data_IF_656820829692
#
_entry.id   IF_656820829692
#
_cell.length_a   1.000
_cell.length_b   1.000
_cell.length_c   1.000
_cell.angle_alpha   90.00
_cell.angle_beta   90.00
_cell.angle_gamma   90.00
#
_symmetry.space_group_name_H-M   'P 1'
#
loop_
_entity.id
_entity.type
_entity.pdbx_description
1 polymer ?
#
# COMPACT_ATOMS: atom_id res chain seq x y z
N UNK A 1 34.02 6.36 -5.12
CA UNK A 1 32.98 5.53 -5.09
C UNK A 1 33.23 4.52 -4.28
N UNK A 2 32.87 4.61 -3.00
CA UNK A 2 32.72 3.66 -2.54
C UNK A 2 32.43 2.02 -2.97
N UNK A 3 32.92 1.00 -2.35
CA UNK A 3 32.76 -0.50 -3.31
C UNK A 3 31.31 -0.64 -3.58
N UNK A 4 30.36 -0.07 -2.70
CA UNK A 4 28.58 -1.00 -2.28
C UNK A 4 28.33 0.00 -3.45
N UNK A 5 28.46 1.06 -3.72
CA UNK A 5 27.69 2.09 -4.99
C UNK A 5 27.90 1.62 -5.93
N UNK A 6 27.21 0.96 -6.69
CA UNK A 6 26.80 -0.05 -7.58
C UNK A 6 25.40 0.07 -7.92
N UNK A 7 24.93 0.28 -9.09
CA UNK A 7 23.60 0.02 -9.37
C UNK A 7 23.49 -1.64 -9.03
N UNK A 8 21.81 -1.96 -8.70
CA UNK A 8 21.54 -2.79 -8.37
C UNK A 8 21.92 -4.03 -7.17
N UNK A 9 23.32 -3.26 -6.43
CA UNK A 9 24.26 -3.68 -5.30
C UNK A 9 23.57 -3.04 -4.52
N UNK A 10 22.24 -3.74 -3.44
CA UNK A 10 21.98 -2.94 -1.84
C UNK A 10 23.01 -3.33 -0.91
N UNK A 11 22.92 -2.47 -0.32
CA UNK A 11 23.89 -2.26 1.12
C UNK A 11 23.21 -2.71 2.17
N UNK A 12 22.87 -3.77 2.43
CA UNK A 12 22.23 -4.10 3.96
C UNK A 12 23.34 -4.26 5.03
N UNK A 13 24.07 -3.88 5.47
CA UNK A 13 25.03 -3.72 6.35
C UNK A 13 26.45 -4.49 6.23
N UNK A 14 26.65 -4.48 7.84
CA UNK A 14 28.30 -5.42 7.71
C UNK A 14 27.89 -6.80 8.90
N UNK A 15 28.99 -7.55 7.72
CA UNK A 15 28.69 -9.19 8.53
C UNK A 15 28.64 -8.73 9.98
N UNK A 16 28.30 -10.03 11.07
CA UNK A 16 28.34 -10.63 12.38
C UNK A 16 28.66 -11.22 12.50
N UNK A 17 29.80 -11.38 13.24
CA UNK A 17 30.52 -12.77 13.62
C UNK A 17 29.99 -13.35 15.11
N UNK A 18 29.07 -14.48 15.31
CA UNK A 18 28.48 -15.29 15.87
C UNK A 18 29.00 -15.59 17.17
N UNK A 19 30.43 -16.43 17.02
CA UNK A 19 31.20 -16.56 17.76
C UNK A 19 32.01 -15.68 18.29
N UNK A 20 32.81 -14.39 18.10
CA UNK A 20 33.29 -13.46 18.34
C UNK A 20 32.27 -12.49 19.01
N UNK A 21 30.83 -12.47 18.73
CA UNK A 21 30.14 -11.45 18.60
C UNK A 21 30.63 -10.01 18.44
N UNK A 22 31.22 -9.93 17.35
CA UNK A 22 31.64 -8.76 16.83
C UNK A 22 30.92 -8.19 14.82
N UNK A 23 31.32 -7.34 15.04
CA UNK A 23 30.89 -7.13 13.08
C UNK A 23 32.40 -7.01 12.77
N UNK A 24 32.02 -7.29 11.49
CA UNK A 24 33.30 -7.60 11.03
C UNK A 24 33.16 -6.31 9.87
N UNK A 25 34.16 -6.33 8.83
CA UNK A 25 34.47 -5.12 8.13
C UNK A 25 33.66 -5.46 6.69
N UNK A 26 33.60 -6.35 6.52
CA UNK A 26 33.04 -7.38 5.12
C UNK A 26 31.45 -6.93 5.00
N UNK A 27 31.17 -6.45 3.97
CA UNK A 27 30.01 -5.59 3.22
C UNK A 27 28.89 -6.72 3.26
N UNK A 28 27.48 -6.69 3.76
CA UNK A 28 26.92 -7.71 2.92
C UNK A 28 25.95 -6.21 2.21
N UNK A 29 26.15 -7.25 0.68
CA UNK A 29 25.48 -6.80 -0.09
C UNK A 29 24.50 -7.66 -1.02
N UNK A 30 23.41 -7.23 -1.51
CA UNK A 30 22.23 -7.71 -2.16
C UNK A 30 21.49 -7.76 -3.43
N UNK A 31 21.95 -8.29 -3.71
CA UNK A 31 21.71 -7.92 -5.45
C UNK A 31 19.84 -8.09 -5.48
N UNK A 32 19.82 -6.88 -6.13
CA UNK A 32 18.13 -6.19 -6.23
C UNK A 32 17.80 -7.14 -7.26
N UNK A 33 18.45 -7.89 -8.32
CA UNK A 33 17.26 -9.08 -9.10
C UNK A 33 16.68 -10.10 -7.96
N UNK A 34 17.26 -10.40 -7.27
CA UNK A 34 17.07 -11.14 -6.57
C UNK A 34 15.66 -10.87 -5.58
N UNK A 35 15.29 -9.78 -5.80
CA UNK A 35 13.60 -8.61 -5.74
C UNK A 35 12.80 -9.16 -6.55
N UNK A 36 13.16 -9.68 -7.90
CA UNK A 36 12.22 -10.12 -9.30
C UNK A 36 10.91 -10.96 -8.66
N UNK A 37 11.43 -11.96 -7.58
CA UNK A 37 10.81 -12.94 -6.73
C UNK A 37 10.04 -12.07 -5.82
N UNK A 38 9.41 -12.67 -4.22
CA UNK A 38 9.37 -12.36 -3.14
C UNK A 38 10.32 -12.64 -2.18
N UNK A 39 10.17 -11.54 -1.06
CA UNK A 39 11.59 -11.71 0.33
C UNK A 39 10.55 -11.94 0.93
N UNK A 40 10.64 -12.50 2.26
CA UNK A 40 9.91 -12.02 3.62
C UNK A 40 11.01 -11.90 4.76
N UNK A 41 11.25 -10.82 5.92
CA UNK A 41 11.98 -10.87 6.52
C UNK A 41 10.83 -11.39 8.10
N UNK A 42 11.70 -12.30 8.56
CA UNK A 42 10.97 -12.50 9.50
C UNK A 42 11.78 -12.22 10.98
N UNK A 43 11.16 -12.26 12.31
CA UNK A 43 11.99 -11.76 13.51
C UNK A 43 11.02 -11.64 14.38
N UNK A 44 11.70 -11.26 15.58
CA UNK A 44 10.80 -11.19 16.87
C UNK A 44 10.62 -9.43 16.70
N UNK A 45 9.65 -9.08 17.73
CA UNK A 45 9.72 -7.75 18.08
C UNK A 45 10.76 -7.03 18.86
N UNK A 46 11.29 -6.05 18.39
CA UNK A 46 12.68 -5.25 18.43
C UNK A 46 13.51 -5.87 17.52
N UNK A 47 13.66 -6.76 16.89
CA UNK A 47 14.69 -7.61 16.18
C UNK A 47 15.06 -6.89 14.76
N UNK A 48 14.66 -5.75 14.76
CA UNK A 48 14.32 -4.97 13.63
C UNK A 48 14.42 -5.31 11.91
N UNK A 49 13.42 -5.73 12.25
CA UNK A 49 12.69 -6.12 11.15
C UNK A 49 12.42 -4.90 9.76
N UNK A 50 11.90 -4.17 10.92
CA UNK A 50 10.93 -2.49 10.10
C UNK A 50 12.09 -1.95 9.70
N UNK A 51 14.05 -2.09 10.28
CA UNK A 51 14.63 -1.13 10.01
C UNK A 51 15.28 -2.02 8.61
N UNK A 52 15.29 -3.03 8.43
CA UNK A 52 15.87 -4.31 7.55
C UNK A 52 15.10 -4.12 6.20
N UNK A 53 13.76 -3.72 6.67
CA UNK A 53 12.99 -3.43 5.23
C UNK A 53 12.77 -1.92 4.71
N UNK A 54 13.49 -0.92 5.92
CA UNK A 54 13.46 0.34 5.69
C UNK A 54 14.80 0.20 4.58
N UNK A 55 15.77 0.05 5.30
CA UNK A 55 17.27 -0.52 4.65
C UNK A 55 16.80 -0.74 3.03
N UNK A 56 15.95 -1.83 2.72
CA UNK A 56 15.67 -1.93 1.06
C UNK A 56 15.04 -1.18 1.12
N UNK A 57 14.04 -0.57 1.18
CA UNK A 57 13.40 0.70 0.36
C UNK A 57 14.39 1.51 -0.02
N UNK A 58 15.26 2.35 0.40
CA UNK A 58 16.03 3.27 0.51
C UNK A 58 17.14 3.10 -0.31
N UNK A 59 17.92 1.62 -0.12
CA UNK A 59 18.73 1.31 -1.49
C UNK A 59 17.67 1.48 -2.84
N UNK A 60 16.42 0.73 -2.87
CA UNK A 60 16.07 0.66 -4.25
C UNK A 60 16.00 1.92 -4.58
N UNK A 61 15.70 2.70 -4.03
CA UNK A 61 15.46 4.48 -4.67
C UNK A 61 16.29 5.10 -4.53
N UNK A 62 17.78 4.51 -3.95
CA UNK A 62 18.81 5.28 -4.30
C UNK A 62 19.18 5.02 -5.73
N UNK A 63 18.75 3.70 -6.21
CA UNK A 63 19.05 3.61 -7.34
C UNK A 63 17.70 3.92 -8.14
N UNK A 64 16.88 4.01 -8.28
CA UNK A 64 15.70 4.93 -8.97
C UNK A 64 14.49 4.26 -8.75
N UNK A 65 14.46 2.79 -8.14
CA UNK A 65 13.47 1.87 -8.80
C UNK A 65 12.41 2.13 -7.70
N UNK A 66 11.06 2.61 -7.80
CA UNK A 66 10.24 3.16 -6.82
C UNK A 66 9.21 2.82 -6.32
N UNK A 67 8.96 2.42 -5.45
CA UNK A 67 8.70 1.74 -4.12
C UNK A 67 6.84 2.20 -3.73
N UNK A 68 5.82 0.98 -3.48
CA UNK A 68 4.54 1.23 -2.96
C UNK A 68 4.90 0.16 -1.31
N UNK A 69 4.80 0.86 -0.26
CA UNK A 69 4.66 0.66 0.51
C UNK A 69 3.35 0.92 1.42
N UNK A 70 2.70 -0.63 1.82
CA UNK A 70 1.42 -0.63 2.89
C UNK A 70 1.73 -0.56 4.36
N UNK A 71 1.23 0.22 5.17
CA UNK A 71 2.06 0.43 6.45
C UNK A 71 0.75 0.21 7.53
N UNK A 72 0.23 -0.49 8.12
CA UNK A 72 -0.67 -1.07 8.93
C UNK A 72 0.12 -0.11 10.15
N UNK A 73 0.93 0.32 10.62
CA UNK A 73 1.62 0.39 11.71
C UNK A 73 1.38 2.39 12.28
N UNK A 74 1.90 3.17 10.99
CA UNK A 74 2.48 4.37 10.52
C UNK A 74 3.76 4.57 10.77
N UNK A 75 4.28 3.63 10.89
CA UNK A 75 6.15 3.86 10.71
C UNK A 75 6.59 3.94 9.61
N UNK A 76 6.27 3.80 8.52
CA UNK A 76 7.02 4.33 7.64
C UNK A 76 7.29 5.50 7.22
N UNK A 77 6.03 6.39 7.72
CA UNK A 77 6.05 7.87 7.35
C UNK A 77 7.72 8.95 7.63
N UNK A 78 8.46 7.78 8.69
CA UNK A 78 9.39 8.09 8.97
C UNK A 78 10.33 8.55 8.27
N UNK A 79 10.53 7.40 7.05
CA UNK A 79 11.12 7.90 5.55
C UNK A 79 11.65 9.03 5.06
N UNK A 80 10.30 10.01 5.50
CA UNK A 80 10.64 10.97 5.19
C UNK A 80 11.50 11.92 6.44
N UNK A 81 11.96 11.85 6.81
CA UNK A 81 12.47 12.31 8.21
C UNK A 81 13.76 12.22 8.12
N UNK A 82 14.48 12.42 6.97
CA UNK A 82 15.58 12.28 6.38
C UNK A 82 16.31 13.54 6.44
N UNK A 83 17.56 14.02 7.24
CA UNK A 83 18.01 15.24 7.34
C UNK A 83 19.58 15.12 6.25
N UNK A 84 20.10 15.33 5.42
CA UNK A 84 20.88 15.36 4.80
C UNK A 84 22.10 16.60 5.14
N UNK A 85 21.67 17.23 6.18
CA UNK A 85 23.14 18.31 6.71
C UNK A 85 23.38 17.23 8.25
N UNK A 86 22.39 16.58 8.88
CA UNK A 86 22.89 15.97 10.33
C UNK A 86 22.44 17.23 11.19
N UNK A 87 22.29 18.43 10.84
CA UNK A 87 22.28 19.58 11.79
C UNK A 87 21.29 19.82 13.14
N UNK A 88 21.92 20.08 14.05
CA UNK A 88 21.30 20.11 15.11
C UNK A 88 19.39 20.42 14.77
N UNK A 89 19.46 21.80 14.24
CA UNK A 89 17.79 22.30 13.52
C UNK A 89 17.07 21.12 13.17
N UNK A 90 17.92 20.53 12.28
CA UNK A 90 16.98 19.10 11.65
C UNK A 90 16.21 18.63 12.56
N UNK A 91 16.68 18.00 13.53
CA UNK A 91 16.62 17.30 14.94
C UNK A 91 15.15 18.01 15.64
N UNK A 92 15.55 19.76 16.22
CA UNK A 92 14.99 20.64 16.84
C UNK A 92 13.47 20.02 17.12
N UNK A 93 12.64 19.92 15.73
CA UNK A 93 11.28 19.81 15.49
C UNK A 93 10.94 18.61 16.37
N UNK A 94 11.62 18.00 16.20
CA UNK A 94 10.98 16.25 16.91
C UNK A 94 11.76 16.01 18.15
N UNK A 95 12.17 16.23 18.94
CA UNK A 95 12.70 16.19 20.16
C UNK A 95 11.35 16.62 20.95
N UNK A 96 11.34 15.21 21.92
CA UNK A 96 10.36 14.84 23.30
C UNK A 96 11.08 16.08 24.14
N UNK A 97 10.47 17.17 24.64
CA UNK A 97 11.34 17.67 26.01
C UNK A 97 11.10 16.94 27.00
N UNK A 98 10.55 16.28 27.44
CA UNK A 98 10.39 14.65 28.70
C UNK A 98 11.87 14.17 28.81
N UNK A 99 12.44 14.03 27.54
CA UNK A 99 13.54 13.20 26.99
C UNK A 99 14.73 13.95 27.30
N UNK A 100 14.67 15.29 26.75
CA UNK A 100 15.87 15.98 26.64
C UNK A 100 16.06 16.55 28.57
N UNK A 101 14.66 16.52 29.18
CA UNK A 101 14.95 16.88 30.26
C UNK A 101 15.74 15.92 31.49
N UNK A 102 15.07 14.53 30.90
CA UNK A 102 15.62 12.82 31.59
C UNK A 102 16.67 13.15 31.25
N UNK A 103 17.49 13.47 30.05
CA UNK A 103 18.62 13.54 30.09
C UNK A 103 19.59 14.73 30.49
N UNK A 104 18.79 15.88 31.50
CA UNK A 104 19.75 16.94 31.96
C UNK A 104 20.25 18.04 31.26
N UNK A 105 19.51 17.88 30.24
CA UNK A 105 20.11 18.76 28.32
C UNK A 105 18.51 19.62 28.51
N UNK A 106 19.01 21.02 27.96
CA UNK A 106 17.69 21.69 27.04
C UNK A 106 17.42 20.78 25.79
N UNK A 107 16.19 21.09 25.50
CA UNK A 107 16.03 20.19 24.05
C UNK A 107 16.54 20.74 22.95
N UNK A 108 17.30 22.37 22.71
CA UNK A 108 18.34 22.22 22.04
C UNK A 108 19.83 21.75 21.97
N UNK A 109 20.29 21.28 23.48
CA UNK A 109 21.42 20.64 23.47
C UNK A 109 21.03 19.18 22.91
N UNK A 110 19.73 18.56 23.47
CA UNK A 110 19.50 17.36 23.13
C UNK A 110 19.25 17.19 21.49
N UNK A 111 18.72 18.10 20.97
CA UNK A 111 18.86 18.22 19.82
C UNK A 111 20.29 17.96 18.79
N UNK A 112 21.03 19.20 19.23
CA UNK A 112 22.56 19.18 18.88
C UNK A 112 23.30 17.11 19.61
N UNK A 113 23.25 16.51 20.42
CA UNK A 113 23.59 15.17 21.03
C UNK A 113 22.58 14.19 20.11
N UNK A 114 21.46 14.53 19.13
CA UNK A 114 20.75 13.55 18.63
C UNK A 114 21.74 13.64 16.96
N UNK A 115 21.81 14.97 16.72
CA UNK A 115 22.78 15.04 15.25
C UNK A 115 24.05 14.79 15.60
N UNK A 116 24.39 14.39 16.96
CA UNK A 116 26.04 14.10 16.76
C UNK A 116 25.91 12.17 16.88
N UNK A 117 24.76 11.73 17.64
CA UNK A 117 24.99 10.44 17.49
C UNK A 117 24.32 10.09 16.13
N UNK A 118 23.44 10.74 15.42
CA UNK A 118 23.37 10.39 14.17
C UNK A 118 24.33 10.42 13.39
N UNK A 119 24.66 11.18 12.99
CA UNK A 119 26.44 11.39 12.40
C UNK A 119 26.98 10.04 12.50
N UNK A 120 27.20 9.94 14.04
CA UNK A 120 28.66 8.94 14.12
C UNK A 120 27.95 7.63 13.89
N UNK A 121 26.76 7.43 14.04
CA UNK A 121 26.02 5.91 14.05
C UNK A 121 26.11 5.80 12.53
N UNK A 122 26.06 6.57 11.36
CA UNK A 122 25.83 6.37 10.24
C UNK A 122 27.01 6.28 9.70
N UNK A 123 28.26 6.98 10.56
CA UNK A 123 29.67 6.89 10.00
C UNK A 123 30.01 5.27 10.28
N UNK A 124 29.58 4.96 11.43
CA UNK A 124 30.42 3.33 11.64
C UNK A 124 29.79 2.47 10.76
N UNK A 125 28.64 2.77 9.73
CA UNK A 125 28.09 1.50 9.03
C UNK A 125 28.51 2.08 7.80
N UNK A 126 29.72 2.99 7.57
CA UNK A 126 30.13 3.65 6.35
C UNK A 126 29.03 4.26 5.41
N UNK A 127 27.98 4.70 5.77
CA UNK A 127 27.28 5.58 5.73
C UNK A 127 27.44 7.42 5.22
N UNK A 128 27.58 8.09 4.30
CA UNK A 128 27.85 9.46 4.72
C UNK A 128 26.17 10.07 4.18
N UNK A 129 26.67 11.20 4.26
CA UNK A 129 25.30 12.30 4.58
C UNK A 129 25.21 12.71 2.79
N UNK A 130 26.28 12.64 2.07
CA UNK A 130 25.51 12.25 0.70
C UNK A 130 24.69 11.39 0.01
N UNK A 131 24.32 10.18 0.65
CA UNK A 131 23.60 9.19 0.61
C UNK A 131 22.10 9.78 0.68
N UNK A 132 22.22 10.76 1.84
CA UNK A 132 20.87 11.60 2.11
C UNK A 132 20.27 12.33 1.48
N UNK A 133 21.65 13.05 0.73
CA UNK A 133 21.03 14.22 -0.24
C UNK A 133 20.85 13.51 -1.24
N UNK A 134 21.36 12.52 -2.17
CA UNK A 134 21.08 11.77 -3.56
C UNK A 134 19.58 10.79 -3.32
N UNK A 135 18.94 10.33 -2.46
CA UNK A 135 17.96 9.89 -1.69
C UNK A 135 16.82 11.30 -1.66
N UNK A 136 16.94 12.20 -1.57
CA UNK A 136 16.31 13.42 -1.12
C UNK A 136 16.28 14.27 -3.06
N UNK A 137 17.38 14.07 -3.15
CA UNK A 137 17.26 15.00 -4.38
C UNK A 137 16.24 13.83 -5.70
N UNK A 138 16.72 12.32 -5.60
CA UNK A 138 15.71 11.81 -6.77
C UNK A 138 14.98 11.45 -6.65
N UNK A 139 13.93 11.23 -5.27
CA UNK A 139 12.80 10.48 -5.17
C UNK A 139 11.63 11.99 -4.68
N UNK A 140 10.71 11.14 -5.11
CA UNK A 140 9.19 11.56 -4.97
C UNK A 140 8.86 11.27 -3.76
N UNK A 141 8.52 11.97 -2.50
CA UNK A 141 7.52 10.99 -1.61
C UNK A 141 6.08 11.52 -1.44
N UNK A 142 5.27 10.42 -1.04
CA UNK A 142 3.75 10.46 -1.17
C UNK A 142 3.25 9.71 -0.15
N UNK A 143 2.88 10.14 0.93
CA UNK A 143 2.16 9.46 2.35
C UNK A 143 0.42 9.74 1.83
N UNK A 144 -0.57 8.76 1.39
CA UNK A 144 -1.60 8.37 1.18
C UNK A 144 -2.20 8.23 2.30
N UNK A 145 -3.53 8.45 2.78
CA UNK A 145 -4.47 7.82 4.03
C UNK A 145 -5.09 7.84 3.09
N UNK A 146 -5.83 6.67 3.40
CA UNK A 146 -7.12 6.11 2.61
C UNK A 146 -8.03 6.72 3.89
N UNK A 147 -9.38 7.01 3.49
CA UNK A 147 -10.53 7.40 4.48
C UNK A 147 -10.17 8.62 5.32
N UNK A 148 -8.95 9.29 4.86
CA UNK A 148 -8.55 10.63 6.16
C UNK A 148 -7.84 11.26 5.37
N UNK A 149 -7.90 12.64 5.65
CA UNK A 149 -7.35 13.91 4.89
C UNK A 149 -5.87 14.25 6.05
N UNK A 150 -5.31 13.53 6.48
CA UNK A 150 -4.14 13.89 7.40
C UNK A 150 -2.72 13.84 6.33
N UNK A 151 -2.99 12.75 5.45
CA UNK A 151 -1.82 12.90 4.59
C UNK A 151 -2.37 13.12 2.82
N UNK A 152 -2.49 12.22 2.02
CA UNK A 152 -2.45 12.84 0.50
C UNK A 152 -4.31 11.25 0.61
N UNK A 153 -5.25 12.05 0.10
CA UNK A 153 -6.37 11.51 0.57
C UNK A 153 -6.52 10.57 -0.84
N UNK A 154 -7.02 9.29 -1.43
CA UNK A 154 -6.69 8.24 -2.16
C UNK A 154 -8.46 7.88 -2.55
N UNK A 155 -8.44 8.01 -3.29
CA UNK A 155 -10.44 7.51 -3.44
C UNK A 155 -10.56 6.50 -4.09
N UNK A 156 -10.78 5.47 -3.54
CA UNK A 156 -11.23 4.01 -4.00
C UNK A 156 -12.54 3.69 -4.47
N UNK A 157 -13.72 4.29 -4.03
CA UNK A 157 -14.97 4.39 -4.30
C UNK A 157 -15.78 5.38 -4.87
N UNK A 158 -14.88 6.22 -5.90
CA UNK A 158 -15.27 6.75 -6.23
C UNK A 158 -15.96 6.37 -7.62
N UNK A 159 -15.34 5.96 -8.20
CA UNK A 159 -16.02 5.26 -9.51
C UNK A 159 -15.16 3.72 -9.98
N UNK A 160 -16.27 2.84 -9.75
CA UNK A 160 -15.91 1.36 -10.25
C UNK A 160 -15.95 1.83 -11.64
N UNK A 161 -14.34 2.25 -12.69
CA UNK A 161 -14.85 2.51 -13.90
C UNK A 161 -14.62 1.06 -14.48
N UNK A 162 -14.96 1.16 -15.98
CA UNK A 162 -14.14 0.09 -16.63
C UNK A 162 -12.73 -0.02 -17.21
N UNK A 163 -12.43 -1.28 -16.80
CA UNK A 163 -10.89 -1.44 -16.68
C UNK A 163 -10.39 -0.94 -18.33
N UNK A 164 -9.17 -1.04 -18.48
CA UNK A 164 -8.67 -1.17 -19.87
C UNK A 164 -8.95 -1.93 -21.14
N UNK A 165 -9.01 -1.42 -22.53
CA UNK A 165 -9.65 -2.48 -23.31
C UNK A 165 -8.68 -4.12 -23.45
N UNK A 166 -7.80 -4.00 -22.73
CA UNK A 166 -7.07 -5.17 -22.69
C UNK A 166 -7.60 -6.50 -21.76
N UNK A 167 -7.47 -5.70 -20.60
CA UNK A 167 -8.32 -6.45 -19.90
C UNK A 167 -9.55 -6.60 -19.99
N UNK A 168 -10.39 -5.82 -20.68
CA UNK A 168 -11.85 -6.07 -21.39
C UNK A 168 -12.00 -7.07 -22.39
N UNK A 169 -10.98 -7.29 -22.98
CA UNK A 169 -11.27 -8.28 -23.77
C UNK A 169 -10.82 -9.83 -23.41
N UNK A 170 -10.01 -9.56 -22.85
CA UNK A 170 -9.76 -11.02 -21.38
C UNK A 170 -11.08 -11.47 -20.59
N UNK A 171 -11.91 -12.38 -20.84
CA UNK A 171 -12.64 -12.80 -20.14
C UNK A 171 -12.20 -13.36 -18.59
N UNK A 172 -11.31 -14.01 -18.86
CA UNK A 172 -10.69 -13.94 -17.21
C UNK A 172 -10.41 -13.39 -16.55
N UNK A 173 -10.01 -12.11 -17.00
CA UNK A 173 -9.19 -10.95 -16.09
C UNK A 173 -10.49 -10.00 -15.45
N UNK A 174 -11.23 -10.04 -16.97
CA UNK A 174 -12.39 -9.38 -16.79
C UNK A 174 -12.90 -9.88 -15.49
N UNK A 175 -13.13 -11.18 -14.84
CA UNK A 175 -14.05 -11.72 -14.31
C UNK A 175 -13.22 -11.85 -12.80
N UNK A 176 -11.66 -12.10 -12.80
CA UNK A 176 -11.59 -11.62 -11.56
C UNK A 176 -11.80 -10.76 -11.16
N UNK A 177 -11.42 -9.42 -11.61
CA UNK A 177 -11.73 -7.82 -11.54
C UNK A 177 -12.96 -7.99 -10.68
N UNK A 178 -14.06 -8.52 -11.68
CA UNK A 178 -15.14 -8.01 -11.17
C UNK A 178 -15.54 -8.46 -9.65
N UNK A 179 -15.30 -9.64 -9.87
CA UNK A 179 -15.33 -10.81 -8.48
C UNK A 179 -14.65 -10.31 -7.37
N UNK A 180 -12.74 -9.45 -7.75
CA UNK A 180 -12.44 -8.95 -6.46
C UNK A 180 -13.17 -7.73 -5.74
N UNK A 181 -13.50 -6.73 -7.03
CA UNK A 181 -13.90 -5.68 -6.61
C UNK A 181 -15.76 -5.89 -5.65
N UNK A 182 -16.17 -6.78 -5.96
CA UNK A 182 -17.55 -7.06 -5.75
C UNK A 182 -17.37 -7.64 -4.32
N UNK A 183 -16.12 -8.68 -4.05
CA UNK A 183 -16.02 -9.30 -2.73
C UNK A 183 -15.37 -8.09 -1.67
N UNK A 184 -14.60 -7.39 -2.12
CA UNK A 184 -14.04 -5.95 -1.34
C UNK A 184 -14.99 -5.53 -0.70
N UNK A 185 -16.45 -5.04 -2.13
CA UNK A 185 -17.27 -4.04 -1.53
C UNK A 185 -18.36 -5.07 -0.54
N UNK A 186 -18.36 -6.18 -0.27
CA UNK A 186 -19.23 -6.13 0.46
C UNK A 186 -18.73 -6.94 2.09
N UNK A 187 -17.22 -7.06 2.18
CA UNK A 187 -16.35 -7.22 3.19
C UNK A 187 -16.50 -6.16 3.67
N UNK A 188 -16.54 -4.73 2.93
CA UNK A 188 -16.43 -3.47 4.03
C UNK A 188 -17.56 -3.48 4.24
N UNK A 189 -19.19 -3.85 3.50
CA UNK A 189 -20.55 -3.99 3.94
C UNK A 189 -20.77 -5.12 5.18
N UNK A 190 -19.51 -5.55 5.75
CA UNK A 190 -19.61 -6.76 6.97
C UNK A 190 -20.61 -7.97 6.21
N UNK A 191 -20.50 -8.38 4.82
CA UNK A 191 -20.91 -9.40 4.71
C UNK A 191 -19.87 -10.58 3.99
N UNK A 192 -20.00 -11.09 4.40
CA UNK A 192 -19.08 -12.13 4.34
C UNK A 192 -19.99 -13.09 3.17
N UNK A 193 -19.36 -12.92 1.90
CA UNK A 193 -20.06 -13.88 0.76
C UNK A 193 -18.95 -14.44 -0.57
N UNK A 194 -20.17 -15.56 -0.93
CA UNK A 194 -18.71 -16.71 -1.55
C UNK A 194 -19.47 -16.08 -3.25
N UNK A 195 -18.48 -16.02 -4.21
CA UNK A 195 -18.60 -15.59 -5.64
C UNK A 195 -19.38 -16.47 -6.18
N UNK A 196 -19.72 -17.59 -5.91
CA UNK A 196 -20.61 -18.48 -6.87
C UNK A 196 -21.87 -18.93 -6.38
N UNK A 197 -22.41 -18.54 -4.99
CA UNK A 197 -23.32 -19.06 -4.03
C UNK A 197 -23.93 -17.80 -3.68
N UNK A 198 -23.58 -16.72 -3.54
CA UNK A 198 -24.03 -15.78 -2.42
C UNK A 198 -24.72 -14.56 -4.03
N UNK A 199 -26.26 -14.64 -3.08
CA UNK A 199 -27.49 -13.83 -4.26
C UNK A 199 -26.61 -12.24 -4.33
N UNK A 200 -25.85 -11.90 -3.23
CA UNK A 200 -25.73 -10.45 -3.24
C UNK A 200 -24.03 -10.42 -4.03
N UNK A 201 -23.33 -11.05 -4.03
CA UNK A 201 -22.40 -11.39 -4.87
C UNK A 201 -22.84 -11.37 -6.22
N UNK A 202 -23.54 -12.71 -6.85
CA UNK A 202 -23.92 -12.71 -8.21
C UNK A 202 -24.44 -11.27 -8.86
N UNK A 203 -25.32 -10.41 -7.71
CA UNK A 203 -25.93 -9.39 -7.92
C UNK A 203 -25.37 -8.54 -8.47
N UNK A 204 -24.69 -7.96 -7.80
CA UNK A 204 -23.05 -7.32 -7.62
C UNK A 204 -22.22 -7.26 -9.01
N UNK A 205 -21.80 -8.66 -8.96
CA UNK A 205 -21.49 -8.82 -10.45
C UNK A 205 -21.36 -8.45 -11.72
N UNK A 206 -23.00 -9.44 -11.86
CA UNK A 206 -23.99 -8.79 -13.03
C UNK A 206 -23.72 -7.37 -13.28
N UNK A 207 -24.44 -6.73 -12.25
CA UNK A 207 -24.56 -5.31 -12.47
C UNK A 207 -22.85 -4.48 -12.80
N UNK A 208 -22.11 -4.74 -12.75
CA UNK A 208 -20.70 -3.91 -12.90
C UNK A 208 -20.64 -4.79 -14.07
N UNK A 209 -20.71 -5.97 -14.41
CA UNK A 209 -20.50 -6.38 -15.82
C UNK A 209 -21.24 -6.05 -17.11
N UNK A 210 -22.66 -5.59 -16.40
CA UNK A 210 -23.04 -4.83 -17.59
C UNK A 210 -23.19 -3.70 -17.46
N UNK A 211 -22.75 -2.95 -16.88
CA UNK A 211 -22.29 -1.25 -16.60
C UNK A 211 -20.81 -1.51 -17.40
N UNK A 212 -20.28 -2.12 -17.14
CA UNK A 212 -18.73 -1.89 -18.12
C UNK A 212 -18.76 -2.50 -19.18
N UNK A 213 -19.46 -3.47 -20.04
CA UNK A 213 -19.90 -4.09 -21.12
C UNK A 213 -20.58 -2.36 -22.00
N UNK A 214 -21.13 -1.83 -21.11
CA UNK A 214 -21.78 -1.10 -21.66
C UNK A 214 -20.63 0.36 -21.61
N UNK A 215 -19.83 0.66 -21.46
CA UNK A 215 -18.67 1.23 -21.37
C UNK A 215 -19.01 2.59 -20.23
N UNK A 216 -19.69 2.26 -19.43
CA UNK A 216 -20.18 2.74 -18.12
C UNK A 216 -19.64 2.75 -17.12
N UNK A 217 -18.65 3.67 -16.65
CA UNK A 217 -18.38 3.73 -14.44
C UNK A 217 -19.44 3.91 -14.10
N UNK A 218 -19.82 3.17 -12.64
CA UNK A 218 -20.62 3.18 -11.64
C UNK A 218 -19.78 3.90 -10.71
N UNK A 219 -21.00 4.98 -10.04
CA UNK A 219 -20.13 5.53 -8.71
C UNK A 219 -21.18 4.87 -7.80
N UNK A 220 -20.59 5.16 -5.90
CA UNK A 220 -21.83 4.36 -5.25
C UNK A 220 -23.56 4.66 -5.37
N UNK A 221 -23.48 5.89 -5.32
CA UNK A 221 -24.96 6.22 -5.74
C UNK A 221 -25.67 5.64 -7.41
N UNK A 222 -25.00 5.30 -8.08
CA UNK A 222 -25.47 4.37 -9.27
C UNK A 222 -25.43 3.17 -9.01
N UNK A 223 -24.61 2.73 -8.19
CA UNK A 223 -24.84 0.96 -7.84
C UNK A 223 -26.19 0.74 -6.58
N UNK A 224 -26.46 1.88 -5.92
CA UNK A 224 -27.56 1.50 -5.58
C UNK A 224 -28.59 1.94 -6.03
N UNK A 225 -28.79 2.58 -7.26
CA UNK A 225 -30.19 2.40 -8.19
C UNK A 225 -29.95 1.27 -8.83
N UNK A 226 -28.88 1.16 -9.10
CA UNK A 226 -28.71 -0.69 -10.27
C UNK A 226 -29.40 -1.93 -9.16
N UNK A 227 -28.63 -1.63 -8.07
CA UNK A 227 -29.64 -2.74 -7.30
C UNK A 227 -30.86 -2.84 -6.87
N UNK A 228 -31.83 -1.74 -6.75
CA UNK A 228 -33.07 -1.28 -6.32
C UNK A 228 -33.42 -1.82 -7.87
N UNK A 229 -32.82 -1.21 -9.44
CA UNK A 229 -33.50 -1.43 -10.44
C UNK A 229 -32.55 -1.68 -11.30
N UNK A 230 -32.37 -3.38 -11.48
CA UNK A 230 -30.84 -4.27 -12.31
C UNK A 230 -31.45 -3.74 -13.84
N UNK A 231 -30.38 -3.24 -14.50
CA UNK A 231 -30.62 -3.61 -16.16
C UNK A 231 -30.79 -4.58 -17.00
N UNK A 232 -31.51 -5.72 -15.96
CA UNK A 232 -31.54 -7.18 -16.83
C UNK A 232 -32.79 -7.83 -15.87
N UNK A 233 -33.64 -8.65 -16.23
CA UNK A 233 -34.53 -8.86 -16.04
C UNK A 233 -34.57 -10.54 -15.33
N UNK A 234 -33.30 -11.17 -15.57
CA UNK A 234 -32.71 -12.62 -15.23
C UNK A 234 -31.40 -12.70 -14.92
N UNK A 235 -31.41 -13.76 -13.87
CA UNK A 235 -29.75 -14.05 -13.71
C UNK A 235 -30.03 -15.25 -13.73
N UNK A 236 -29.24 -15.79 -15.08
CA UNK A 236 -28.89 -16.91 -15.73
C UNK A 236 -30.01 -17.71 -15.93
N UNK A 237 -30.85 -18.62 -15.51
CA UNK A 237 -32.13 -18.89 -16.10
C UNK A 237 -33.40 -18.86 -15.39
N UNK A 238 -33.20 -18.02 -14.21
CA UNK A 238 -34.25 -17.23 -13.13
C UNK A 238 -34.71 -15.95 -13.40
N UNK A 239 -35.92 -15.58 -13.27
CA UNK A 239 -36.59 -14.08 -13.29
C UNK A 239 -35.96 -13.37 -12.09
N UNK A 240 -35.31 -12.28 -12.09
CA UNK A 240 -34.60 -11.87 -11.03
C UNK A 240 -35.47 -11.84 -9.70
N UNK A 241 -36.79 -11.28 -10.05
CA UNK A 241 -37.71 -11.16 -8.50
C UNK A 241 -37.42 -12.59 -8.08
N UNK A 242 -37.56 -13.59 -8.58
CA UNK A 242 -37.84 -14.89 -7.88
C UNK A 242 -36.04 -15.37 -7.31
N UNK A 243 -34.66 -15.10 -7.65
CA UNK A 243 -34.28 -15.02 -7.71
C UNK A 243 -33.29 -14.33 -6.50
N UNK A 244 -33.60 -12.85 -6.58
CA UNK A 244 -33.54 -11.91 -5.79
C UNK A 244 -34.62 -10.80 -5.57
N UNK A 245 -35.12 -11.15 -4.59
CA UNK A 245 -37.05 -10.31 -4.55
C UNK A 245 -36.52 -8.65 -4.40
N UNK A 246 -37.07 -7.36 -4.81
CA UNK A 246 -36.74 -6.20 -4.30
C UNK A 246 -37.22 -5.95 -2.44
N UNK A 247 -37.64 -6.46 -1.84
CA UNK A 247 -37.33 -6.66 -0.85
C UNK A 247 -36.09 -6.62 -0.34
N UNK A 248 -35.03 -7.85 -0.56
CA UNK A 248 -33.95 -7.95 -0.34
C UNK A 248 -32.80 -7.27 -0.95
N UNK A 249 -33.42 -7.09 -2.26
CA UNK A 249 -32.35 -5.90 -2.73
C UNK A 249 -32.36 -4.35 -2.49
N UNK A 250 -33.42 -3.95 -1.53
CA UNK A 250 -33.39 -2.74 -0.25
C UNK A 250 -32.61 -2.93 0.42
N UNK A 251 -32.48 -3.90 0.79
CA UNK A 251 -32.22 -4.03 2.15
C UNK A 251 -30.45 -4.19 1.35
N UNK A 252 -29.78 -4.68 0.55
CA UNK A 252 -28.94 -4.37 0.42
C UNK A 252 -27.95 -2.91 0.18
N UNK A 253 -29.35 -2.30 -1.01
CA UNK A 253 -28.86 -1.25 -1.28
C UNK A 253 -28.94 -0.15 0.16
N UNK A 254 -30.04 -0.02 1.45
CA UNK A 254 -30.07 0.77 2.53
C UNK A 254 -28.63 0.26 3.22
N UNK A 255 -27.82 -0.85 3.34
CA UNK A 255 -26.28 -0.34 3.39
C UNK A 255 -25.59 -0.31 3.01
N UNK A 256 -25.34 0.09 1.62
CA UNK A 256 -24.60 0.85 0.74
C UNK A 256 -24.77 2.40 1.21
N UNK A 257 -25.83 2.78 1.33
CA UNK A 257 -26.54 4.16 1.54
C UNK A 257 -26.05 4.54 2.73
N UNK A 258 -26.00 3.55 3.84
CA UNK A 258 -25.80 3.92 5.30
C UNK A 258 -24.34 3.90 5.06
N UNK A 259 -23.25 3.13 4.44
CA UNK A 259 -21.84 3.59 4.48
C UNK A 259 -21.69 4.83 3.91
N UNK A 260 -22.50 5.46 2.93
CA UNK A 260 -22.46 6.94 2.20
C UNK A 260 -22.93 7.91 3.16
N UNK A 261 -23.71 7.37 3.84
CA UNK A 261 -24.36 8.54 5.67
C UNK A 261 -23.56 8.51 6.29
N UNK A 262 -22.98 7.86 6.73
CA UNK A 262 -21.74 7.61 7.92
C UNK A 262 -20.50 8.99 7.63
N UNK A 263 -20.83 9.59 9.13
CA UNK A 263 -19.64 10.78 9.12
C UNK A 263 -18.52 9.87 8.87
N UNK A 264 -17.50 10.72 8.44
CA UNK A 264 -16.64 10.66 7.44
C UNK A 264 -16.17 9.83 6.24
N UNK A 265 -17.19 9.23 5.58
CA UNK A 265 -16.77 8.52 4.96
C UNK A 265 -16.70 9.02 3.25
N UNK A 266 -16.88 10.35 3.48
CA UNK A 266 -16.78 11.46 2.64
C UNK A 266 -15.18 11.05 1.58
N UNK A 267 -14.24 10.89 3.37
CA UNK A 267 -13.07 11.21 2.91
C UNK A 267 -12.47 9.91 2.08
N UNK A 268 -13.28 8.85 1.63
CA UNK A 268 -13.05 7.47 0.96
C UNK A 268 -13.69 7.63 -0.97
N UNK A 269 -14.16 8.97 -0.92
CA UNK A 269 -14.73 9.64 -2.40
C UNK A 269 -13.57 10.70 -2.53
N UNK A 270 -12.88 11.15 -1.55
CA UNK A 270 -11.78 12.35 -2.31
C UNK A 270 -10.20 11.88 -2.63
N UNK A 271 -10.04 12.55 -3.09
CA UNK A 271 -8.28 12.49 -3.61
C UNK A 271 -8.33 11.89 -5.28
N UNK A 272 -6.83 11.38 -5.42
CA UNK A 272 -6.60 10.93 -6.93
C UNK A 272 -7.28 9.19 -6.74
N UNK A 273 -7.61 8.50 -7.48
CA UNK A 273 -8.23 7.46 -7.72
C UNK A 273 -6.56 6.57 -7.88
N UNK A 274 -7.20 5.23 -7.55
CA UNK A 274 -5.78 4.78 -7.28
C UNK A 274 -5.23 4.22 -9.37
N UNK A 275 -4.02 5.02 -9.67
CA UNK A 275 -3.58 4.52 -10.56
C UNK A 275 -1.81 4.48 -10.33
N UNK A 276 -1.64 2.87 -10.38
CA UNK A 276 -0.41 2.13 -10.38
C UNK A 276 0.53 2.93 -11.03
N UNK A 277 0.67 3.15 -12.12
CA UNK A 277 1.68 4.47 -12.82
C UNK A 277 2.05 5.60 -12.05
N UNK A 278 1.42 6.45 -11.43
CA UNK A 278 1.37 8.12 -10.82
C UNK A 278 1.54 7.40 -9.27
N UNK A 279 1.08 6.00 -9.00
CA UNK A 279 2.35 6.12 -7.69
C UNK A 279 3.20 5.53 -7.71
N UNK A 280 3.89 4.78 -8.62
CA UNK A 280 5.28 4.44 -9.07
C UNK A 280 6.35 5.59 -9.83
N UNK A 281 5.48 6.65 -10.32
CA UNK A 281 6.34 7.28 -11.08
C UNK A 281 5.72 9.36 -11.17
N UNK A 282 6.00 10.60 -10.62
CA UNK A 282 5.71 11.47 -11.10
C UNK A 282 5.29 12.11 -12.58
N UNK A 283 4.35 13.00 -12.98
CA UNK A 283 4.28 13.33 -14.47
C UNK A 283 5.71 13.91 -15.00
N UNK A 284 6.75 14.28 -14.38
CA UNK A 284 7.70 14.32 -15.35
C UNK A 284 9.04 12.68 -15.07
N UNK A 285 8.12 11.71 -14.60
CA UNK A 285 8.98 10.33 -14.54
C UNK A 285 10.10 10.17 -13.79
N UNK A 286 10.01 11.07 -12.38
CA UNK A 286 11.03 10.91 -11.56
C UNK A 286 10.41 9.35 -10.45
N UNK A 287 10.99 9.14 -10.29
CA UNK A 287 10.66 7.98 -8.81
C UNK A 287 9.82 8.05 -7.96
N UNK A 288 9.09 7.40 -7.58
CA UNK A 288 8.06 7.75 -6.28
C UNK A 288 8.33 7.10 -5.33
N UNK A 289 8.29 6.98 -3.59
CA UNK A 289 7.92 6.25 -2.65
C UNK A 289 6.48 6.47 -2.09
N UNK A 290 5.51 5.80 -2.56
CA UNK A 290 4.11 5.58 -2.65
C UNK A 290 3.69 5.45 -1.04
N UNK A 291 3.82 5.74 0.12
CA UNK A 291 3.09 4.89 1.97
C UNK A 291 1.72 5.43 1.65
N UNK A 292 1.51 3.84 1.77
CA UNK A 292 -0.01 3.59 2.09
C UNK A 292 -0.42 3.78 3.86
N UNK A 293 -0.73 4.47 4.41
CA UNK A 293 -0.77 4.50 6.06
C UNK A 293 -2.13 4.53 5.92
N UNK A 294 -2.40 3.49 6.87
CA UNK A 294 -3.84 2.70 6.87
C UNK A 294 -4.12 2.80 8.52
N UNK A 295 -3.08 3.00 9.52
CA UNK A 295 -2.89 2.40 10.79
C UNK A 295 -4.08 2.81 11.77
N UNK A 296 -5.12 4.53 10.93
CA UNK A 296 -6.11 4.25 11.92
C UNK A 296 -7.44 3.95 11.07
N UNK A 297 -7.35 3.15 10.00
CA UNK A 297 -8.54 2.36 9.43
C UNK A 297 -8.86 0.92 10.45
N UNK A 298 -10.19 0.76 10.52
CA UNK A 298 -10.47 -0.24 11.05
C UNK A 298 -9.90 -1.15 10.60
N UNK A 299 -10.48 -2.98 11.00
CA UNK A 299 -9.53 -4.04 10.51
C UNK A 299 -10.61 -4.57 8.64
N UNK A 300 -11.67 -4.22 9.14
CA UNK A 300 -13.03 -4.42 7.98
C UNK A 300 -12.10 -3.33 6.47
N UNK A 301 -12.04 -2.14 7.19
CA UNK A 301 -11.35 -0.87 6.03
C UNK A 301 -10.11 -1.39 5.29
N UNK A 302 -9.27 -1.84 6.15
CA UNK A 302 -8.15 -2.67 5.72
C UNK A 302 -7.81 -3.36 4.96
N UNK A 303 -8.59 -4.45 5.40
CA UNK A 303 -9.21 -5.48 4.28
C UNK A 303 -9.46 -5.06 2.77
N UNK A 304 -10.67 -4.06 3.07
CA UNK A 304 -11.30 -3.78 1.69
C UNK A 304 -9.77 -2.86 0.65
N UNK A 305 -9.73 -2.22 1.81
CA UNK A 305 -8.05 -1.28 1.24
C UNK A 305 -6.70 -1.87 0.71
N UNK A 306 -6.56 -2.77 1.30
CA UNK A 306 -5.85 -3.83 0.46
C UNK A 306 -6.13 -4.54 -0.65
N UNK A 307 -7.01 -4.92 -0.19
CA UNK A 307 -7.43 -6.06 -1.12
C UNK A 307 -7.91 -5.28 -2.83
N UNK A 308 -7.87 -4.18 -2.96
CA UNK A 308 -8.02 -2.99 -4.06
C UNK A 308 -6.65 -3.06 -4.46
N UNK A 309 -5.84 -2.39 -3.55
CA UNK A 309 -4.40 -1.79 -4.01
C UNK A 309 -3.78 -3.08 -4.62
N UNK A 310 -3.98 -3.76 -3.78
CA UNK A 310 -2.88 -5.55 -4.75
C UNK A 310 -3.64 -5.68 -5.64
N UNK A 311 -4.71 -5.61 -6.19
CA UNK A 311 -5.91 -5.88 -7.18
C UNK A 311 -5.20 -4.90 -8.43
N UNK A 312 -5.12 -3.96 -8.35
CA UNK A 312 -4.63 -2.72 -9.59
C UNK A 312 -3.60 -2.96 -9.58
N UNK A 313 -2.17 -3.47 -8.43
CA UNK A 313 -0.73 -3.44 -8.72
C UNK A 313 -0.79 -5.02 -9.91
N UNK A 314 -1.70 -5.96 -9.35
CA UNK A 314 -1.69 -7.11 -9.93
C UNK A 314 -2.23 -6.68 -11.61
N UNK A 315 -3.15 -5.82 -11.69
CA UNK A 315 -3.48 -5.62 -13.03
C UNK A 315 -2.84 -4.88 -13.78
N UNK A 316 -1.86 -3.86 -13.45
CA UNK A 316 -1.16 -3.02 -13.84
C UNK A 316 0.40 -3.42 -14.20
N UNK A 317 0.52 -5.08 -13.22
CA UNK A 317 1.80 -5.81 -13.43
C UNK A 317 1.94 -6.85 -14.85
N UNK A 318 0.29 -6.77 -14.96
CA UNK A 318 0.14 -8.16 -16.52
C UNK A 318 0.25 -7.23 -17.44
N UNK A 319 0.16 -5.85 -17.47
CA UNK A 319 0.24 -4.82 -18.64
C UNK A 319 2.03 -4.72 -18.59
N UNK A 320 2.71 -5.15 -18.07
CA UNK A 320 3.91 -4.90 -18.06
C UNK A 320 4.59 -5.46 -18.98
N UNK A 321 5.81 -5.33 -19.89
CA UNK A 321 6.71 -5.88 -20.94
C UNK A 321 7.78 -6.59 -19.35
N UNK A 322 7.87 -8.14 -20.36
CA UNK A 322 8.94 -8.50 -19.26
C UNK A 322 10.51 -8.29 -18.96
N UNK A 323 11.06 -8.32 -17.80
CA UNK A 323 11.70 -8.17 -17.55
C UNK A 323 13.16 -8.13 -16.59
N UNK A 324 14.25 -8.55 -16.63
CA UNK A 324 15.33 -9.43 -15.89
C UNK A 324 15.58 -8.26 -14.69
N UNK A 325 15.45 -7.07 -14.38
CA UNK A 325 15.58 -5.99 -13.82
C UNK A 325 14.22 -5.73 -12.69
N UNK A 326 14.64 -5.05 -11.44
CA UNK A 326 13.95 -4.41 -10.92
C UNK A 326 12.95 -3.43 -10.98
N UNK A 327 11.73 -3.55 -11.43
CA UNK A 327 10.68 -2.92 -11.79
C UNK A 327 10.34 -1.75 -10.71
N UNK A 328 10.14 -2.49 -9.72
CA UNK A 328 9.82 -1.83 -8.15
C UNK A 328 9.38 -2.57 -7.58
N UNK A 329 9.40 -2.06 -5.61
CA UNK A 329 9.55 -2.93 -4.65
C UNK A 329 7.79 -2.67 -4.59
N UNK A 330 6.93 -3.65 -3.79
CA UNK A 330 5.79 -3.61 -2.96
C UNK A 330 5.96 -4.65 -1.67
N UNK A 331 6.69 -3.75 -0.96
CA UNK A 331 6.41 -3.71 0.56
C UNK A 331 5.25 -3.52 1.44
N UNK A 332 5.65 -4.78 2.08
CA UNK A 332 4.40 -4.46 3.43
C UNK A 332 4.82 -5.24 4.16
N UNK A 333 4.69 -3.77 5.69
CA UNK A 333 4.99 -3.85 7.29
C UNK A 333 3.99 -5.19 7.29
N UNK A 334 3.64 -5.93 8.60
CA UNK A 334 2.88 -6.85 9.52
C UNK A 334 2.04 -7.33 8.72
N UNK A 335 2.65 -8.02 7.81
CA UNK A 335 1.81 -8.91 6.38
C UNK A 335 0.39 -10.06 7.69
N UNK A 336 1.11 -10.74 8.90
CA UNK A 336 0.52 -11.75 9.40
C UNK A 336 -0.80 -11.42 9.24
N UNK A 337 -1.51 -10.27 9.53
CA UNK A 337 -3.18 -10.00 9.34
C UNK A 337 -3.69 -10.96 8.06
N UNK A 338 -2.84 -10.76 7.42
CA UNK A 338 -3.26 -10.62 5.78
C UNK A 338 -3.12 -12.10 5.44
N UNK A 339 -1.96 -12.97 5.91
CA UNK A 339 -1.96 -14.36 5.51
C UNK A 339 -2.41 -15.48 6.92
N UNK A 340 -3.66 -15.54 7.28
CA UNK A 340 -4.09 -16.69 8.16
C UNK A 340 -3.66 -17.88 7.99
N UNK A 341 -3.37 -18.26 8.90
CA UNK A 341 -2.90 -19.50 9.05
C UNK A 341 -4.03 -20.86 9.07
N UNK A 342 -5.43 -20.29 8.34
CA UNK A 342 -6.63 -21.75 8.31
C UNK A 342 -6.74 -21.48 7.24
N UNK A 343 -7.32 -22.59 6.97
CA UNK A 343 -7.65 -22.85 5.32
C UNK A 343 -8.78 -22.25 4.73
N UNK A 344 -9.57 -21.58 5.10
CA UNK A 344 -10.79 -20.62 4.58
C UNK A 344 -10.95 -19.19 5.64
N UNK A 345 -10.91 -18.29 4.53
CA UNK A 345 -10.22 -18.47 3.12
C UNK A 345 -8.61 -18.29 3.92
N UNK A 346 -7.72 -18.58 2.74
CA UNK A 346 -6.26 -18.82 3.15
C UNK A 346 -5.67 -17.28 3.02
N UNK A 347 -5.95 -15.99 2.36
CA UNK A 347 -5.97 -14.75 2.48
C UNK A 347 -7.33 -13.89 2.34
N UNK A 348 -7.75 -12.94 3.58
CA UNK A 348 -8.59 -12.12 3.72
C UNK A 348 -8.60 -10.83 2.47
N UNK A 349 -6.84 -10.71 1.89
CA UNK A 349 -6.94 -9.30 0.98
C UNK A 349 -6.82 -10.09 -0.57
#
# INVERSE_FOLDING_TARGET
MKPYEKLGAFYLGKTFDMASKQLKDDLVLYDSKDLNTHAVIIGMTGSGKTGLGLSLIEEALIDNIPVIAIDPKGDLPNLLLSFPQLQPTDFRPWINEQDALNAGLTPDQFAAKQADLWRKGLASWDQEPDRITRLRANIDFAVYTPGSNAGQPVSVLRNFAPPTADIMAEKDLLRDRIQSTVTALLALLGIEADPITSREHILLSNIIESSWAAGKALDLAGMIRAIQSPPFERIGIMDLEAFYPPKDRFQLAMRLNNLLAAPGFEAWLEGEPININRMLYTDQGRPRASIFSISHLSDAERMFFVAVLLNEILAWMRTQQGTTSLRAILYMDEIFGYFPPVKNPPSKA
#
